data_IF_364823805924
#
_entry.id   IF_364823805924
#
_cell.length_a   1.000
_cell.length_b   1.000
_cell.length_c   1.000
_cell.angle_alpha   90.00
_cell.angle_beta   90.00
_cell.angle_gamma   90.00
#
_symmetry.space_group_name_H-M   'P 1'
#
loop_
_entity.id
_entity.type
_entity.pdbx_description
1 polymer ?
#
# COMPACT_ATOMS: atom_id res chain seq x y z
N UNK A 1 57.19 -59.14 -38.09
CA UNK A 1 57.51 -59.89 -36.93
C UNK A 1 57.69 -59.03 -35.64
N UNK A 2 56.71 -59.56 -35.09
CA UNK A 2 57.12 -59.41 -33.44
C UNK A 2 58.61 -59.30 -32.78
N UNK A 3 58.11 -58.29 -31.46
CA UNK A 3 58.46 -58.59 -30.34
C UNK A 3 58.41 -57.30 -29.03
N UNK A 4 57.97 -58.29 -28.24
CA UNK A 4 57.84 -57.45 -26.63
C UNK A 4 58.51 -57.46 -25.91
N UNK A 5 58.30 -56.31 -24.85
CA UNK A 5 58.78 -56.24 -23.62
C UNK A 5 58.44 -54.45 -22.41
N UNK A 6 58.21 -54.28 -21.97
CA UNK A 6 57.75 -54.93 -20.56
C UNK A 6 57.71 -53.74 -19.33
N UNK A 7 56.83 -53.25 -18.39
CA UNK A 7 56.35 -52.61 -17.00
C UNK A 7 55.65 -51.54 -17.19
N UNK A 8 55.00 -51.20 -15.96
CA UNK A 8 54.45 -52.29 -15.05
C UNK A 8 53.17 -51.75 -14.68
N UNK A 9 52.21 -52.70 -13.69
CA UNK A 9 51.00 -51.99 -13.01
C UNK A 9 50.57 -50.88 -12.28
N UNK A 10 50.10 -49.41 -12.28
CA UNK A 10 49.10 -48.94 -11.30
C UNK A 10 48.09 -49.95 -10.94
N UNK A 11 47.92 -49.90 -9.23
CA UNK A 11 47.02 -50.18 -8.82
C UNK A 11 45.92 -48.37 -8.63
N UNK A 12 44.68 -49.32 -8.49
CA UNK A 12 43.41 -48.24 -8.03
C UNK A 12 43.56 -47.56 -7.15
N UNK A 13 43.09 -45.62 -7.34
CA UNK A 13 42.31 -45.59 -6.14
C UNK A 13 40.90 -44.94 -6.74
N UNK A 14 39.87 -45.73 -6.84
CA UNK A 14 38.43 -45.45 -6.45
C UNK A 14 37.68 -45.09 -5.07
N UNK A 15 37.94 -44.37 -4.55
CA UNK A 15 37.11 -43.44 -3.39
C UNK A 15 36.97 -42.18 -3.51
N UNK A 16 35.97 -41.46 -3.69
CA UNK A 16 35.60 -40.02 -3.78
C UNK A 16 34.28 -39.50 -4.26
N UNK A 17 33.73 -40.37 -4.82
CA UNK A 17 32.34 -40.17 -5.29
C UNK A 17 31.33 -40.61 -4.62
N UNK A 18 31.18 -41.16 -3.80
CA UNK A 18 30.35 -41.68 -2.84
C UNK A 18 29.79 -40.95 -1.81
N UNK A 19 30.94 -40.07 -0.77
CA UNK A 19 30.74 -39.69 0.17
C UNK A 19 29.91 -38.16 0.14
N UNK A 20 29.95 -37.83 -1.37
CA UNK A 20 29.81 -36.33 -1.57
C UNK A 20 27.96 -36.68 -1.82
N UNK A 21 27.56 -37.38 -2.11
CA UNK A 21 26.28 -37.77 -2.42
C UNK A 21 25.15 -38.46 -0.94
N UNK A 22 25.85 -38.83 -0.38
CA UNK A 22 25.28 -39.57 1.25
C UNK A 22 24.96 -38.23 1.96
N UNK A 23 26.19 -36.67 2.03
CA UNK A 23 25.96 -35.65 2.62
C UNK A 23 24.80 -34.90 2.04
N UNK A 24 24.54 -34.79 1.12
CA UNK A 24 23.02 -33.86 0.34
C UNK A 24 21.76 -34.68 0.42
N UNK A 25 21.71 -36.08 0.53
CA UNK A 25 20.60 -36.83 0.98
C UNK A 25 20.35 -36.31 2.40
N UNK A 26 21.22 -36.78 3.17
CA UNK A 26 21.22 -36.20 4.74
C UNK A 26 20.65 -35.12 4.69
N UNK A 27 21.15 -33.98 4.40
CA UNK A 27 20.57 -32.72 4.56
C UNK A 27 19.15 -32.00 4.18
N UNK A 28 18.62 -32.78 3.00
CA UNK A 28 17.54 -32.99 2.07
C UNK A 28 16.66 -33.40 3.68
N UNK A 29 16.85 -35.19 3.90
CA UNK A 29 15.97 -35.46 5.11
C UNK A 29 15.85 -34.90 5.92
N UNK A 30 17.44 -34.45 6.46
CA UNK A 30 16.74 -33.52 7.71
C UNK A 30 15.76 -32.10 7.31
N UNK A 31 15.93 -31.60 6.52
CA UNK A 31 15.05 -30.50 5.80
C UNK A 31 13.79 -30.72 5.93
N UNK A 32 13.47 -31.72 5.53
CA UNK A 32 11.92 -32.60 5.58
C UNK A 32 11.58 -33.19 6.72
N UNK A 33 12.57 -33.63 7.58
CA UNK A 33 11.80 -33.87 8.84
C UNK A 33 11.76 -32.77 9.79
N UNK A 34 12.81 -31.78 9.77
CA UNK A 34 11.76 -30.73 10.58
C UNK A 34 11.04 -29.79 10.09
N UNK A 35 10.36 -30.09 8.73
CA UNK A 35 9.66 -29.03 8.02
C UNK A 35 8.06 -30.02 9.15
N UNK A 36 7.73 -31.25 8.85
CA UNK A 36 6.97 -32.10 9.90
C UNK A 36 6.92 -32.10 11.43
N UNK A 37 7.77 -31.38 11.97
CA UNK A 37 8.00 -31.64 13.54
C UNK A 37 7.39 -30.10 13.98
N UNK A 38 6.84 -29.26 13.09
CA UNK A 38 6.20 -27.81 13.50
C UNK A 38 5.14 -28.27 14.46
N UNK A 39 4.61 -27.38 15.23
CA UNK A 39 2.80 -27.77 16.21
C UNK A 39 1.88 -27.37 14.86
N UNK A 40 0.98 -28.06 14.99
CA UNK A 40 -0.33 -27.55 14.57
C UNK A 40 -0.57 -25.68 14.82
N UNK A 41 -0.89 -24.93 14.09
CA UNK A 41 -1.25 -23.62 14.54
C UNK A 41 -2.45 -23.69 15.50
N UNK A 42 -3.33 -24.67 15.17
CA UNK A 42 -4.67 -24.83 16.46
C UNK A 42 -3.94 -25.64 17.25
N UNK A 43 -3.32 -26.55 17.30
CA UNK A 43 -2.71 -27.01 18.81
C UNK A 43 -1.80 -25.87 19.68
N UNK A 44 -1.29 -24.85 19.27
CA UNK A 44 -0.30 -23.57 19.67
C UNK A 44 -1.34 -22.91 20.15
N UNK A 45 -2.48 -22.41 19.20
CA UNK A 45 -3.39 -21.43 19.81
C UNK A 45 -4.26 -22.07 20.69
N UNK A 46 -5.04 -23.25 21.28
CA UNK A 46 -5.48 -24.38 21.42
C UNK A 46 -4.49 -24.52 23.10
N UNK A 47 -3.25 -24.61 23.01
CA UNK A 47 -2.52 -24.52 24.38
C UNK A 47 -2.62 -23.17 24.60
N UNK A 48 -2.34 -22.12 24.62
CA UNK A 48 -2.43 -20.46 24.63
C UNK A 48 -3.45 -20.56 25.39
N UNK A 49 -4.88 -20.59 24.95
CA UNK A 49 -5.93 -20.70 25.55
C UNK A 49 -6.56 -21.00 27.07
N UNK A 50 -5.97 -22.53 27.07
CA UNK A 50 -6.11 -23.26 28.19
C UNK A 50 -5.38 -23.37 29.31
N UNK A 51 -4.35 -22.62 29.48
CA UNK A 51 -3.30 -22.65 30.23
C UNK A 51 -3.09 -21.75 31.69
N UNK A 52 -3.43 -22.57 33.01
CA UNK A 52 -3.45 -21.79 34.32
C UNK A 52 -2.17 -21.22 34.35
N UNK A 53 -2.33 -20.09 34.76
CA UNK A 53 -1.69 -18.72 35.36
C UNK A 53 -0.50 -19.22 36.40
N UNK A 54 0.69 -19.15 36.06
CA UNK A 54 1.91 -19.42 37.00
C UNK A 54 2.43 -21.17 37.09
N UNK A 55 3.88 -21.12 36.16
CA UNK A 55 4.65 -22.08 36.30
C UNK A 55 5.98 -21.47 35.52
N UNK A 56 6.48 -20.29 35.51
CA UNK A 56 7.72 -20.04 34.99
C UNK A 56 8.88 -21.12 35.80
N UNK A 57 9.53 -22.00 34.93
CA UNK A 57 10.35 -22.47 36.13
C UNK A 57 11.99 -21.59 36.28
N UNK A 58 12.64 -21.45 37.30
CA UNK A 58 13.54 -20.68 37.46
C UNK A 58 14.50 -21.43 37.15
N UNK A 59 15.40 -20.08 36.22
CA UNK A 59 16.80 -20.33 35.84
C UNK A 59 17.88 -19.15 36.82
N UNK A 60 18.92 -19.64 36.96
CA UNK A 60 20.32 -18.86 37.99
C UNK A 60 20.81 -18.07 36.98
N UNK A 61 21.24 -17.40 37.72
CA UNK A 61 21.84 -15.74 36.97
C UNK A 61 23.46 -17.04 36.43
N UNK A 62 23.82 -16.61 34.97
CA UNK A 62 25.55 -17.17 34.94
C UNK A 62 26.42 -15.33 34.69
N UNK A 63 27.16 -15.19 35.26
CA UNK A 63 28.34 -13.96 34.96
C UNK A 63 29.02 -13.60 33.93
N UNK A 64 29.34 -12.62 33.59
CA UNK A 64 29.77 -11.58 32.59
C UNK A 64 31.02 -12.17 31.88
N UNK A 65 31.27 -12.77 31.05
CA UNK A 65 32.47 -12.61 30.22
C UNK A 65 32.49 -11.47 28.84
N UNK A 66 33.08 -10.69 29.33
CA UNK A 66 33.48 -9.07 28.25
C UNK A 66 34.81 -10.12 27.91
N UNK A 67 34.76 -9.78 25.93
CA UNK A 67 35.69 -9.74 25.06
C UNK A 67 35.30 -9.06 23.44
N UNK A 68 36.04 -8.19 23.69
CA UNK A 68 36.72 -7.01 22.69
C UNK A 68 36.37 -7.24 21.27
N UNK A 69 35.65 -6.45 20.43
CA UNK A 69 35.60 -5.63 18.86
C UNK A 69 37.17 -6.15 18.40
N UNK A 70 37.30 -7.08 17.45
CA UNK A 70 38.55 -6.84 16.25
C UNK A 70 37.23 -6.51 14.44
N UNK A 71 37.37 -5.44 14.27
CA UNK A 71 37.29 -4.97 13.18
C UNK A 71 38.35 -5.86 11.88
N UNK A 72 38.22 -6.38 11.05
CA UNK A 72 39.02 -6.55 9.95
C UNK A 72 37.73 -6.24 8.53
N UNK A 73 38.68 -6.31 7.17
CA UNK A 73 38.67 -5.88 6.33
C UNK A 73 38.33 -6.74 4.93
N UNK A 74 37.85 -6.37 3.88
CA UNK A 74 37.30 -7.22 2.85
C UNK A 74 38.96 -6.83 1.59
N UNK A 75 38.68 -8.09 0.85
CA UNK A 75 39.57 -7.86 0.06
C UNK A 75 39.03 -7.83 -1.51
N UNK A 76 39.15 -6.89 -2.37
CA UNK A 76 38.62 -6.85 -3.57
C UNK A 76 39.35 -7.93 -4.81
N UNK A 77 38.61 -8.19 -6.03
CA UNK A 77 39.63 -8.79 -7.26
C UNK A 77 38.76 -8.41 -8.42
N UNK A 78 39.69 -7.79 -9.05
CA UNK A 78 39.28 -7.43 -10.79
C UNK A 78 39.16 -9.55 -11.43
N UNK A 79 38.32 -9.38 -12.52
CA UNK A 79 38.47 -10.22 -13.72
C UNK A 79 37.83 -10.06 -14.45
N UNK A 80 38.21 -9.73 -16.12
CA UNK A 80 37.79 -8.91 -17.07
C UNK A 80 37.25 -9.92 -18.29
N UNK A 81 35.90 -9.78 -19.15
CA UNK A 81 35.33 -10.26 -19.72
C UNK A 81 35.92 -10.49 -21.42
N UNK A 82 35.55 -10.90 -22.37
CA UNK A 82 33.85 -10.76 -23.05
C UNK A 82 32.97 -11.82 -24.10
N UNK A 83 32.84 -11.78 -25.06
CA UNK A 83 31.15 -10.75 -25.30
C UNK A 83 30.15 -11.34 -25.92
N UNK A 84 29.25 -11.28 -25.34
CA UNK A 84 27.93 -11.71 -26.08
C UNK A 84 27.03 -10.61 -26.51
N UNK A 85 25.80 -10.16 -27.39
CA UNK A 85 25.53 -9.16 -27.51
C UNK A 85 24.35 -8.95 -27.20
N UNK A 86 23.80 -7.78 -26.63
CA UNK A 86 22.27 -7.11 -26.87
C UNK A 86 21.37 -8.04 -26.24
N UNK A 87 21.29 -8.01 -25.00
CA UNK A 87 19.65 -7.28 -24.09
C UNK A 87 20.52 -7.08 -22.48
N UNK A 88 19.19 -5.85 -22.00
CA UNK A 88 19.79 -5.40 -20.47
C UNK A 88 20.49 -4.83 -20.40
N UNK A 89 20.68 -3.43 -20.89
CA UNK A 89 21.13 -2.21 -20.07
C UNK A 89 20.21 -1.45 -19.45
N UNK A 90 19.04 -2.45 -19.13
CA UNK A 90 17.93 -1.23 -18.03
C UNK A 90 18.57 -2.16 -16.97
N UNK A 91 18.36 -3.32 -16.63
CA UNK A 91 18.60 -3.48 -15.47
C UNK A 91 19.89 -3.66 -14.71
N UNK A 92 20.94 -3.25 -15.59
CA UNK A 92 22.16 -3.20 -15.23
C UNK A 92 22.26 -2.07 -14.56
N UNK A 93 21.03 -0.72 -14.38
CA UNK A 93 21.24 0.45 -13.78
C UNK A 93 20.65 0.85 -12.88
N UNK A 94 20.73 -0.20 -11.43
CA UNK A 94 20.07 -0.33 -10.62
C UNK A 94 20.23 0.83 -9.57
N UNK A 95 21.21 1.94 -10.06
CA UNK A 95 21.12 3.30 -9.19
C UNK A 95 20.70 4.70 -10.19
N UNK A 96 20.33 4.40 -11.12
CA UNK A 96 19.53 5.40 -12.14
C UNK A 96 18.43 5.62 -11.45
N UNK A 97 17.51 6.38 -10.46
CA UNK A 97 16.34 6.43 -9.71
C UNK A 97 15.75 7.50 -10.95
N UNK A 98 14.57 8.16 -10.57
CA UNK A 98 13.85 8.66 -11.30
C UNK A 98 14.15 10.28 -12.34
N UNK A 99 14.90 10.70 -11.30
CA UNK A 99 15.36 12.17 -11.54
C UNK A 99 17.41 12.15 -12.51
N UNK A 100 17.15 10.87 -12.37
CA UNK A 100 18.89 10.99 -13.70
C UNK A 100 18.65 11.32 -14.66
N UNK A 101 19.46 11.86 -15.34
CA UNK A 101 19.97 12.08 -16.68
C UNK A 101 20.63 11.21 -17.74
N UNK A 102 19.57 10.77 -18.49
CA UNK A 102 20.56 9.68 -19.60
C UNK A 102 20.87 10.48 -20.75
N UNK A 103 22.13 10.89 -21.30
CA UNK A 103 22.35 11.82 -22.34
C UNK A 103 21.68 11.36 -23.36
N UNK A 104 20.90 11.37 -24.31
CA UNK A 104 20.11 11.08 -25.43
C UNK A 104 21.86 10.98 -26.81
N UNK A 105 21.88 9.92 -27.18
CA UNK A 105 22.66 9.39 -28.06
C UNK A 105 22.82 10.33 -29.35
N UNK A 106 23.64 10.91 -29.72
CA UNK A 106 24.33 11.65 -30.33
C UNK A 106 23.47 11.04 -31.64
N UNK A 107 22.95 12.77 -32.04
CA UNK A 107 21.88 12.46 -33.50
C UNK A 107 22.68 12.03 -34.62
N UNK A 108 22.02 11.17 -35.31
CA UNK A 108 22.95 11.17 -36.51
C UNK A 108 22.90 12.04 -37.09
N UNK A 109 24.50 12.46 -38.07
CA UNK A 109 24.74 13.72 -39.25
C UNK A 109 23.65 13.56 -39.98
N UNK A 110 23.72 14.90 -39.98
CA UNK A 110 22.05 16.19 -40.60
C UNK A 110 22.92 15.88 -42.22
N UNK A 111 21.53 15.32 -43.30
CA UNK A 111 21.28 15.11 -44.43
C UNK A 111 21.07 17.00 -44.72
N UNK A 112 21.99 17.13 -45.95
CA UNK A 112 21.69 18.77 -46.80
C UNK A 112 20.11 18.94 -46.91
N UNK A 113 20.17 20.73 -46.14
CA UNK A 113 18.76 21.27 -46.53
C UNK A 113 18.62 21.85 -47.14
N UNK A 114 16.95 21.03 -47.95
CA UNK A 114 16.71 21.93 -48.89
C UNK A 114 16.03 23.10 -48.66
N UNK A 115 15.98 24.36 -49.70
CA UNK A 115 15.83 25.59 -49.32
C UNK A 115 14.13 25.44 -48.33
N UNK A 116 13.99 26.46 -47.46
CA UNK A 116 13.13 26.75 -46.66
C UNK A 116 11.10 27.16 -48.16
N UNK A 117 10.86 26.25 -47.50
CA UNK A 117 9.65 25.63 -48.06
C UNK A 117 8.75 26.74 -47.04
N UNK A 118 8.25 27.83 -47.60
CA UNK A 118 7.62 28.85 -46.80
C UNK A 118 6.61 29.21 -45.47
N UNK A 119 7.22 29.89 -44.85
CA UNK A 119 6.75 30.54 -43.59
C UNK A 119 4.69 29.90 -43.34
N UNK A 120 4.62 29.51 -43.26
CA UNK A 120 3.02 29.12 -42.93
C UNK A 120 3.16 30.13 -41.55
N UNK A 121 1.75 31.18 -42.45
CA UNK A 121 1.61 32.53 -42.25
C UNK A 121 1.01 31.81 -40.86
N UNK A 122 0.82 32.54 -39.94
CA UNK A 122 0.23 32.36 -38.52
C UNK A 122 -1.18 32.11 -38.89
N UNK A 123 -1.96 30.83 -38.59
CA UNK A 123 -3.56 31.43 -39.15
C UNK A 123 -4.08 32.12 -37.77
N UNK A 124 -4.29 33.13 -38.30
CA UNK A 124 -4.87 34.85 -37.40
C UNK A 124 -5.78 33.73 -37.08
N UNK A 125 -6.16 33.23 -35.84
CA UNK A 125 -6.66 32.26 -34.69
C UNK A 125 -8.48 33.39 -35.37
N UNK A 126 -8.94 32.85 -35.91
CA UNK A 126 -10.74 33.38 -35.94
C UNK A 126 -11.47 33.33 -34.59
N UNK A 127 -10.61 33.28 -33.51
CA UNK A 127 -11.52 33.00 -32.36
C UNK A 127 -11.21 34.49 -31.33
N UNK A 128 -12.51 34.43 -30.99
CA UNK A 128 -13.32 36.10 -30.83
C UNK A 128 -12.24 36.33 -29.73
N UNK A 129 -11.62 37.51 -29.92
CA UNK A 129 -10.30 37.86 -28.71
C UNK A 129 -10.96 37.95 -27.32
N UNK A 130 -9.81 37.53 -26.45
CA UNK A 130 -10.12 37.55 -24.85
C UNK A 130 -11.31 35.90 -24.61
N UNK A 131 -11.84 35.44 -26.15
CA UNK A 131 -12.13 33.94 -25.68
C UNK A 131 -11.33 33.19 -24.59
N UNK A 132 -11.72 32.27 -23.88
CA UNK A 132 -10.40 30.75 -23.41
C UNK A 132 -9.79 30.31 -24.40
N UNK A 133 -10.21 30.27 -25.55
CA UNK A 133 -9.86 29.42 -26.70
C UNK A 133 -8.56 30.55 -27.38
N UNK A 134 -9.51 32.38 -27.47
CA UNK A 134 -7.84 32.75 -27.86
C UNK A 134 -6.84 32.65 -27.19
N UNK A 135 -7.16 33.16 -25.88
CA UNK A 135 -6.16 33.22 -24.58
C UNK A 135 -5.05 31.83 -24.72
N UNK A 136 -5.51 30.63 -24.72
CA UNK A 136 -5.00 29.39 -24.59
C UNK A 136 -3.82 29.43 -25.94
N UNK A 137 -4.58 29.97 -27.22
CA UNK A 137 -3.44 29.96 -28.63
C UNK A 137 -3.03 31.29 -28.33
N UNK A 138 -2.61 32.04 -27.65
CA UNK A 138 -2.13 33.50 -27.64
C UNK A 138 -1.02 33.97 -26.67
N UNK A 139 -1.53 33.18 -25.23
CA UNK A 139 -1.11 33.69 -24.70
C UNK A 139 0.91 33.03 -24.04
N UNK A 140 0.86 32.45 -24.80
CA UNK A 140 2.41 32.12 -24.84
C UNK A 140 3.49 32.78 -26.07
N UNK A 141 2.45 33.45 -26.68
CA UNK A 141 3.40 34.93 -27.83
C UNK A 141 3.17 35.79 -26.91
N UNK A 142 2.00 36.10 -26.08
CA UNK A 142 2.43 37.51 -25.77
C UNK A 142 3.38 37.15 -24.21
N UNK A 143 3.74 36.37 -23.81
CA UNK A 143 4.47 36.05 -22.51
C UNK A 143 5.91 36.15 -23.03
N UNK A 144 5.96 35.37 -24.72
CA UNK A 144 7.26 35.40 -25.20
C UNK A 144 8.14 37.11 -25.52
N UNK A 145 6.79 37.48 -26.35
CA UNK A 145 6.83 39.06 -26.80
C UNK A 145 7.36 39.91 -25.48
N UNK A 146 6.87 40.07 -24.16
CA UNK A 146 6.80 40.50 -22.57
C UNK A 146 8.79 39.87 -22.59
N UNK A 147 8.78 38.93 -22.87
CA UNK A 147 10.24 38.75 -22.21
C UNK A 147 11.53 38.71 -23.04
N UNK A 148 11.12 38.53 -24.95
CA UNK A 148 12.27 39.30 -25.63
C UNK A 148 12.32 40.96 -25.17
N UNK A 149 11.28 41.44 -25.30
CA UNK A 149 11.26 42.88 -25.81
C UNK A 149 10.60 43.47 -24.23
N UNK A 150 10.99 43.57 -23.07
CA UNK A 150 10.57 43.91 -22.15
C UNK A 150 10.28 45.56 -22.41
N UNK A 151 8.87 46.01 -23.04
CA UNK A 151 8.54 47.48 -23.05
C UNK A 151 7.20 47.16 -22.08
N UNK A 152 6.96 48.72 -21.60
CA UNK A 152 6.09 48.64 -21.00
C UNK A 152 5.01 47.95 -21.09
N UNK A 153 4.39 48.22 -22.80
CA UNK A 153 3.25 47.49 -23.33
C UNK A 153 2.87 46.13 -23.58
N UNK A 154 4.50 45.67 -23.55
CA UNK A 154 4.15 43.94 -23.92
C UNK A 154 4.00 43.83 -22.73
N UNK A 155 4.79 44.10 -21.71
CA UNK A 155 4.39 43.42 -20.11
C UNK A 155 3.33 43.74 -19.30
N UNK A 156 2.30 45.06 -19.99
CA UNK A 156 0.96 45.02 -19.33
C UNK A 156 0.31 44.43 -20.28
N UNK A 157 0.11 44.53 -21.82
CA UNK A 157 -0.29 43.62 -22.36
C UNK A 157 -0.57 42.16 -21.62
N UNK A 158 1.00 41.37 -21.62
CA UNK A 158 0.37 40.12 -20.76
C UNK A 158 -0.02 40.30 -19.51
N UNK A 159 -0.21 41.34 -18.32
CA UNK A 159 -0.24 41.07 -17.63
C UNK A 159 -1.73 41.10 -17.21
N UNK A 160 -2.58 41.65 -18.07
CA UNK A 160 -3.99 42.14 -18.31
C UNK A 160 -4.29 41.10 -19.08
N UNK A 161 -4.04 40.05 -20.13
CA UNK A 161 -4.58 39.03 -20.20
C UNK A 161 -4.40 38.27 -19.49
N UNK A 162 -3.26 37.60 -18.86
CA UNK A 162 -2.84 37.15 -17.56
C UNK A 162 -4.30 37.27 -16.33
N UNK A 163 -4.29 38.46 -15.93
CA UNK A 163 -5.62 39.27 -15.32
C UNK A 163 -7.04 38.46 -15.57
N UNK A 164 -7.06 38.98 -16.63
CA UNK A 164 -8.35 38.41 -17.31
C UNK A 164 -8.74 36.94 -17.16
N UNK A 165 -7.58 35.92 -17.65
CA UNK A 165 -8.26 34.57 -17.46
C UNK A 165 -8.20 34.29 -15.77
N UNK A 166 -7.49 35.02 -14.51
CA UNK A 166 -7.51 34.63 -13.23
C UNK A 166 -9.19 34.65 -13.26
N UNK A 167 -9.31 35.83 -13.51
CA UNK A 167 -11.12 36.56 -13.48
C UNK A 167 -12.20 35.45 -13.73
N UNK A 168 -11.46 35.27 -15.39
CA UNK A 168 -12.63 34.20 -15.66
C UNK A 168 -12.72 32.90 -14.76
N UNK A 169 -11.51 32.79 -14.08
CA UNK A 169 -11.55 31.50 -13.41
C UNK A 169 -12.14 31.82 -11.89
N UNK A 170 -12.08 32.76 -11.58
CA UNK A 170 -12.68 32.77 -10.34
C UNK A 170 -13.86 32.88 -10.28
N UNK A 171 -14.92 33.63 -11.40
CA UNK A 171 -16.25 33.63 -12.17
C UNK A 171 -16.37 31.56 -12.16
N UNK A 172 -15.79 31.00 -13.05
CA UNK A 172 -16.02 29.88 -12.91
C UNK A 172 -15.99 29.16 -11.53
N UNK A 173 -14.87 29.68 -10.51
CA UNK A 173 -14.86 28.78 -9.36
C UNK A 173 -16.35 28.98 -8.42
N UNK A 174 -16.92 29.95 -8.58
CA UNK A 174 -18.39 30.29 -7.88
C UNK A 174 -19.41 29.77 -8.66
N UNK A 175 -19.62 29.76 -9.92
CA UNK A 175 -20.23 28.83 -10.33
C UNK A 175 -20.72 27.42 -10.18
N UNK A 176 -19.01 26.95 -10.31
CA UNK A 176 -19.25 25.69 -10.02
C UNK A 176 -19.08 25.05 -8.37
N UNK A 177 -19.00 26.50 -7.56
CA UNK A 177 -19.05 26.11 -6.23
C UNK A 177 -20.85 26.12 -6.09
N UNK A 178 -21.34 27.26 -6.41
CA UNK A 178 -22.67 27.68 -6.35
C UNK A 178 -23.85 26.14 -6.70
N UNK A 179 -22.82 25.62 -7.94
CA UNK A 179 -23.78 24.55 -8.67
C UNK A 179 -23.83 23.16 -7.81
N UNK A 180 -22.32 22.88 -7.24
CA UNK A 180 -22.37 21.77 -6.63
C UNK A 180 -22.93 21.72 -5.37
N UNK A 181 -23.12 23.04 -4.25
CA UNK A 181 -23.97 22.79 -3.03
C UNK A 181 -25.19 22.65 -3.52
N UNK A 182 -26.19 23.54 -4.68
CA UNK A 182 -27.43 23.17 -4.78
C UNK A 182 -27.72 21.91 -5.77
N UNK A 183 -26.74 21.06 -5.56
CA UNK A 183 -27.11 19.69 -6.30
C UNK A 183 -26.51 18.64 -5.27
N UNK A 184 -27.30 17.89 -4.34
CA UNK A 184 -26.71 17.29 -3.53
C UNK A 184 -26.10 15.70 -3.91
N UNK A 185 -25.99 15.72 -5.22
CA UNK A 185 -25.32 14.32 -6.17
C UNK A 185 -24.26 15.10 -6.29
N UNK A 186 -23.82 16.46 -6.06
CA UNK A 186 -22.50 17.04 -6.44
C UNK A 186 -21.78 17.39 -5.16
N UNK A 187 -22.53 17.56 -4.07
CA UNK A 187 -21.78 18.30 -3.09
C UNK A 187 -21.11 17.05 -2.30
N UNK A 188 -19.73 17.07 -2.59
CA UNK A 188 -18.79 16.57 -2.01
C UNK A 188 -18.66 16.50 -0.54
N UNK A 189 -19.00 17.56 0.23
CA UNK A 189 -19.36 18.14 1.55
C UNK A 189 -20.31 16.64 2.18
N UNK A 190 -20.73 15.97 1.47
CA UNK A 190 -21.80 14.81 2.07
C UNK A 190 -20.91 13.69 2.35
N UNK A 191 -20.27 13.30 1.67
CA UNK A 191 -19.16 12.07 1.44
C UNK A 191 -18.01 12.36 2.12
N UNK A 192 -17.60 13.57 1.98
CA UNK A 192 -16.36 13.94 2.84
C UNK A 192 -16.62 15.33 3.40
N UNK A 193 -17.39 15.44 4.81
CA UNK A 193 -17.28 16.49 5.63
C UNK A 193 -16.32 17.28 5.83
N UNK A 194 -16.17 18.66 5.83
CA UNK A 194 -15.29 19.75 6.09
C UNK A 194 -15.36 20.19 7.26
N UNK A 195 -16.28 19.91 8.30
CA UNK A 195 -16.84 20.62 9.71
C UNK A 195 -15.95 19.75 10.64
N UNK A 196 -15.55 19.97 11.72
CA UNK A 196 -14.70 19.81 12.69
C UNK A 196 -15.19 18.48 13.43
N UNK A 197 -16.74 19.30 13.73
CA UNK A 197 -17.96 18.46 14.57
C UNK A 197 -18.07 17.13 13.25
N UNK A 198 -18.36 17.26 12.74
CA UNK A 198 -19.02 16.12 11.28
C UNK A 198 -17.92 15.68 11.03
N UNK A 199 -15.83 15.56 10.93
CA UNK A 199 -15.17 14.62 10.71
C UNK A 199 -14.87 14.01 12.21
N UNK A 200 -15.46 14.38 13.35
CA UNK A 200 -15.24 13.67 14.28
C UNK A 200 -16.00 12.35 14.57
N UNK A 201 -17.78 13.04 14.07
CA UNK A 201 -18.55 11.84 13.99
C UNK A 201 -18.06 10.94 13.14
N UNK A 202 -17.48 10.64 11.92
CA UNK A 202 -16.83 10.00 10.97
C UNK A 202 -15.76 9.77 11.71
N UNK A 203 -15.04 10.06 12.21
CA UNK A 203 -14.00 9.13 13.03
C UNK A 203 -14.38 8.44 14.06
N UNK A 204 -15.28 8.74 15.20
CA UNK A 204 -15.71 7.83 15.94
C UNK A 204 -16.88 6.81 15.24
N UNK A 205 -17.16 7.05 14.22
CA UNK A 205 -18.41 5.99 13.56
C UNK A 205 -17.54 4.99 13.04
N UNK A 206 -16.03 5.29 12.18
CA UNK A 206 -15.23 4.36 11.61
C UNK A 206 -14.65 3.50 12.56
N UNK A 207 -14.07 4.16 14.37
CA UNK A 207 -13.86 3.16 14.91
C UNK A 207 -14.48 2.15 15.47
N UNK A 208 -15.58 2.50 16.01
CA UNK A 208 -16.83 2.09 16.30
C UNK A 208 -16.99 0.49 15.29
N UNK A 209 -17.02 1.01 14.05
CA UNK A 209 -17.06 -0.14 12.55
C UNK A 209 -16.10 -0.80 13.38
N UNK A 210 -15.20 -0.60 12.61
CA UNK A 210 -13.68 -1.28 13.04
C UNK A 210 -13.62 -2.04 14.38
N UNK A 211 -14.57 -1.41 15.56
CA UNK A 211 -14.02 -2.41 16.66
C UNK A 211 -15.57 -3.41 16.72
N UNK A 212 -16.34 -3.40 15.99
CA UNK A 212 -17.25 -4.39 15.74
C UNK A 212 -17.14 -5.24 15.02
N UNK A 213 -16.15 -5.12 13.94
CA UNK A 213 -15.79 -5.72 13.19
C UNK A 213 -14.83 -6.78 13.70
N UNK A 214 -13.73 -5.97 14.59
CA UNK A 214 -12.68 -7.11 15.52
C UNK A 214 -13.36 -7.92 16.55
N UNK A 215 -14.42 -7.48 17.02
CA UNK A 215 -15.19 -8.29 17.98
C UNK A 215 -16.17 -9.74 17.63
N UNK A 216 -16.85 -9.32 16.42
CA UNK A 216 -17.56 -10.60 16.06
C UNK A 216 -16.09 -11.52 15.25
N UNK A 217 -15.23 -11.03 15.02
CA UNK A 217 -13.90 -11.86 14.53
C UNK A 217 -13.13 -12.52 15.27
N UNK A 218 -12.94 -11.66 16.75
CA UNK A 218 -12.08 -12.49 17.70
C UNK A 218 -12.24 -14.00 18.43
N UNK A 219 -13.67 -14.61 18.23
CA UNK A 219 -13.77 -16.03 18.35
C UNK A 219 -13.34 -16.79 17.56
N UNK A 220 -12.82 -16.09 15.93
CA UNK A 220 -12.11 -17.03 15.54
C UNK A 220 -11.06 -16.59 14.45
N UNK A 221 -10.59 -15.40 15.33
CA UNK A 221 -9.18 -14.88 14.88
C UNK A 221 -8.20 -14.49 16.55
N UNK A 222 -7.11 -14.64 15.98
CA UNK A 222 -6.21 -14.16 17.23
C UNK A 222 -4.93 -13.47 16.81
N UNK A 223 -4.15 -13.21 17.36
CA UNK A 223 -3.16 -12.03 16.77
C UNK A 223 -2.15 -13.34 17.26
N UNK A 224 -0.86 -13.28 16.62
CA UNK A 224 0.64 -13.74 16.81
C UNK A 224 1.12 -12.48 17.12
N UNK A 225 1.73 -12.58 18.42
CA UNK A 225 2.72 -11.24 18.61
C UNK A 225 4.68 -11.81 18.77
N UNK A 226 5.12 -11.40 17.94
CA UNK A 226 6.45 -11.68 17.64
C UNK A 226 7.74 -10.86 18.58
N UNK A 227 8.09 -10.97 20.14
CA UNK A 227 9.11 -10.17 20.82
C UNK A 227 10.30 -10.87 20.76
N UNK A 228 10.66 -9.58 21.62
CA UNK A 228 12.34 -10.26 21.96
C UNK A 228 12.81 -9.47 23.78
N UNK A 229 12.81 -10.23 24.54
CA UNK A 229 13.07 -9.41 25.80
C UNK A 229 13.70 -7.87 25.91
N UNK A 230 14.88 -8.02 24.83
CA UNK A 230 15.55 -6.46 25.34
C UNK A 230 14.90 -5.25 24.52
N UNK A 231 13.92 -5.46 22.97
CA UNK A 231 13.16 -5.02 22.04
C UNK A 231 12.76 -3.20 23.20
N UNK A 232 13.43 -2.43 22.52
CA UNK A 232 12.21 -1.41 23.21
C UNK A 232 11.53 -0.92 22.60
N UNK A 233 10.98 -1.14 21.45
CA UNK A 233 10.06 -0.80 20.24
C UNK A 233 8.90 -2.16 21.01
N UNK A 234 8.89 -3.19 21.16
CA UNK A 234 8.06 -4.54 21.71
C UNK A 234 7.54 -3.39 23.32
N UNK A 235 8.51 -3.04 24.19
CA UNK A 235 7.80 -2.04 25.45
C UNK A 235 7.35 -1.30 25.24
N UNK A 236 6.96 -0.42 24.38
CA UNK A 236 6.03 0.62 23.90
C UNK A 236 5.02 -0.09 23.23
N UNK A 237 5.08 -1.11 22.25
CA UNK A 237 3.60 -1.63 21.72
C UNK A 237 2.80 -2.46 22.61
N UNK A 238 3.52 -3.41 23.94
CA UNK A 238 3.19 -3.79 24.95
C UNK A 238 1.83 -2.72 25.25
N UNK A 239 1.70 -2.09 26.14
CA UNK A 239 0.17 -1.04 26.24
C UNK A 239 -0.67 -0.69 25.63
N UNK A 240 -0.21 -0.87 24.28
CA UNK A 240 -1.11 -0.65 23.33
C UNK A 240 -2.12 -1.99 22.76
N UNK A 241 -1.04 -3.11 22.90
CA UNK A 241 -1.63 -4.75 23.22
C UNK A 241 -2.43 -4.92 23.79
N UNK A 242 -1.96 -4.50 25.53
CA UNK A 242 -3.24 -4.39 26.41
C UNK A 242 -4.51 -3.72 26.28
N UNK A 243 -4.21 -2.49 25.50
CA UNK A 243 -5.23 -1.47 25.34
C UNK A 243 -6.28 -2.14 24.64
N UNK A 244 -5.92 -2.66 23.59
CA UNK A 244 -6.32 -3.35 22.25
C UNK A 244 -7.18 -4.42 23.43
N UNK A 245 -6.86 -5.57 23.90
CA UNK A 245 -7.68 -6.52 24.58
C UNK A 245 -8.68 -6.18 25.30
N UNK A 246 -8.17 -5.14 25.75
CA UNK A 246 -9.36 -4.07 26.78
C UNK A 246 -11.00 -3.47 25.64
N UNK A 247 -10.62 -3.03 24.37
CA UNK A 247 -11.72 -2.89 23.94
C UNK A 247 -12.26 -3.68 22.81
N UNK A 248 -11.74 -4.93 22.16
CA UNK A 248 -11.75 -5.99 21.60
C UNK A 248 -11.14 -7.06 22.77
N UNK A 249 -12.26 -8.09 22.34
CA UNK A 249 -11.80 -9.54 23.52
C UNK A 249 -11.32 -10.04 22.69
N UNK A 250 -10.07 -9.90 21.53
CA UNK A 250 -9.57 -10.37 20.81
C UNK A 250 -8.01 -11.23 21.46
N UNK A 251 -7.98 -12.80 20.68
CA UNK A 251 -6.96 -13.42 21.48
C UNK A 251 -5.94 -13.03 21.29
N UNK A 252 -4.53 -12.41 22.04
CA UNK A 252 -2.50 -11.99 21.54
C UNK A 252 -2.01 -13.19 22.47
N UNK A 253 -1.66 -13.94 21.52
CA UNK A 253 -0.39 -14.75 21.72
C UNK A 253 1.24 -14.03 21.71
N UNK A 254 1.80 -14.05 22.59
CA UNK A 254 3.44 -13.07 22.76
C UNK A 254 4.14 -14.38 22.28
N UNK A 255 4.88 -14.51 21.44
CA UNK A 255 5.93 -15.25 21.08
C UNK A 255 7.19 -14.66 21.19
N UNK A 256 7.97 -15.41 22.19
CA UNK A 256 9.46 -15.04 22.04
C UNK A 256 10.27 -15.44 21.27
N UNK A 257 11.09 -14.73 20.76
CA UNK A 257 12.66 -14.94 19.61
C UNK A 257 13.69 -15.56 20.53
N UNK A 258 13.51 -14.46 21.82
CA UNK A 258 15.25 -15.02 22.35
C UNK A 258 14.85 -15.82 23.78
N UNK A 259 13.63 -16.20 23.62
CA UNK A 259 13.24 -17.44 24.60
C UNK A 259 12.90 -17.22 26.10
N UNK A 260 13.11 -15.79 26.11
CA UNK A 260 13.07 -15.02 27.72
C UNK A 260 11.72 -14.20 27.50
N UNK A 261 10.98 -13.90 28.86
CA UNK A 261 9.96 -12.76 29.06
C UNK A 261 10.78 -11.53 28.70
N UNK A 262 9.29 -11.01 28.55
CA UNK A 262 9.86 -8.89 28.75
C UNK A 262 10.07 -8.60 29.94
N UNK A 263 11.32 -7.89 29.48
CA UNK A 263 12.13 -7.11 30.86
C UNK A 263 11.27 -6.56 31.84
N UNK A 264 9.88 -5.94 31.27
CA UNK A 264 9.11 -4.89 32.59
C UNK A 264 8.25 -6.39 32.76
N UNK A 265 8.15 -7.47 32.29
CA UNK A 265 6.98 -8.71 32.74
C UNK A 265 5.66 -7.96 31.93
N UNK A 266 5.42 -7.10 31.37
CA UNK A 266 4.02 -7.26 30.76
C UNK A 266 3.90 -8.52 29.80
N UNK A 267 2.91 -8.73 29.09
CA UNK A 267 2.63 -10.02 28.36
C UNK A 267 2.71 -11.39 29.29
N UNK A 268 2.66 -11.43 30.72
CA UNK A 268 3.29 -12.75 30.99
C UNK A 268 2.84 -14.25 30.66
N UNK A 269 1.84 -14.01 29.89
CA UNK A 269 1.38 -15.85 29.01
C UNK A 269 2.03 -15.56 27.76
N UNK A 270 2.96 -15.93 27.88
CA UNK A 270 3.82 -15.92 26.31
C UNK A 270 4.49 -18.05 26.15
N UNK A 271 4.59 -17.75 25.22
CA UNK A 271 5.37 -19.24 24.35
C UNK A 271 6.83 -18.96 23.64
N UNK A 272 7.45 -19.44 23.81
CA UNK A 272 9.27 -19.90 23.32
C UNK A 272 8.47 -20.15 21.83
N UNK A 273 9.27 -19.27 20.58
CA UNK A 273 9.37 -19.60 19.52
C UNK A 273 9.84 -21.06 19.19
N UNK A 274 9.53 -22.05 18.64
CA UNK A 274 9.34 -23.10 18.14
C UNK A 274 9.48 -23.43 16.68
N UNK A 275 10.18 -22.84 16.10
CA UNK A 275 10.07 -22.26 14.25
C UNK A 275 9.13 -21.25 13.56
N UNK A 276 7.83 -20.99 14.01
CA UNK A 276 6.67 -19.60 13.60
C UNK A 276 7.33 -19.10 13.33
N UNK A 277 8.69 -18.02 13.55
CA UNK A 277 9.23 -17.06 13.61
C UNK A 277 10.42 -17.28 11.56
N UNK A 278 10.65 -18.46 12.09
CA UNK A 278 11.75 -18.98 10.87
C UNK A 278 10.41 -19.29 9.30
N UNK A 279 9.16 -19.73 10.06
CA UNK A 279 8.58 -19.96 8.61
C UNK A 279 7.77 -19.01 8.32
N UNK A 280 7.83 -17.75 8.97
CA UNK A 280 7.28 -16.71 8.82
C UNK A 280 7.75 -16.00 8.29
N UNK A 281 9.02 -15.98 8.24
CA UNK A 281 10.51 -14.87 8.16
C UNK A 281 10.50 -13.94 8.66
N UNK A 282 10.12 -13.84 10.25
CA UNK A 282 9.83 -12.74 10.89
C UNK A 282 11.56 -12.24 10.88
N UNK A 283 11.93 -11.24 10.27
CA UNK A 283 12.97 -10.09 10.74
C UNK A 283 13.09 -9.31 11.69
N UNK A 284 12.12 -9.23 12.10
CA UNK A 284 12.37 -7.62 12.85
C UNK A 284 11.53 -7.67 14.25
N UNK A 285 11.38 -7.13 15.22
CA UNK A 285 9.93 -7.01 16.39
C UNK A 285 10.12 -5.41 16.95
N UNK A 286 8.64 -5.46 17.00
CA UNK A 286 7.82 -6.11 17.24
C UNK A 286 6.99 -6.75 15.80
N UNK A 287 6.46 -7.89 15.95
CA UNK A 287 5.43 -8.47 14.64
C UNK A 287 4.58 -8.80 14.99
N UNK A 288 3.07 -8.42 13.99
CA UNK A 288 2.52 -8.63 14.41
C UNK A 288 1.40 -9.82 13.00
N UNK A 289 1.07 -10.89 13.27
CA UNK A 289 0.39 -11.94 12.71
C UNK A 289 -1.06 -12.04 12.77
N UNK A 290 -2.17 -12.22 12.20
CA UNK A 290 -3.61 -12.44 12.24
C UNK A 290 -3.70 -14.07 11.96
N UNK A 291 -4.09 -14.93 12.73
CA UNK A 291 -4.41 -16.02 13.00
C UNK A 291 -5.42 -16.50 12.97
N UNK A 292 -6.15 -17.40 11.83
CA UNK A 292 -7.40 -18.19 11.84
C UNK A 292 -6.98 -19.56 11.97
N UNK A 293 -7.51 -20.30 13.42
CA UNK A 293 -7.04 -21.62 13.26
C UNK A 293 -7.66 -22.20 12.31
N UNK A 294 -8.98 -22.04 12.28
CA UNK A 294 -10.39 -22.99 11.58
C UNK A 294 -9.84 -23.36 9.93
N UNK A 295 -9.59 -22.34 9.26
CA UNK A 295 -8.62 -22.09 7.64
C UNK A 295 -7.00 -22.18 8.14
N UNK A 296 -6.55 -22.48 9.07
CA UNK A 296 -5.06 -22.44 9.13
C UNK A 296 -4.27 -21.13 8.67
N UNK A 297 -4.71 -19.63 8.72
CA UNK A 297 -4.37 -18.87 7.49
C UNK A 297 -3.82 -18.08 8.59
N UNK A 298 -2.69 -17.59 8.09
CA UNK A 298 -1.53 -16.53 8.85
C UNK A 298 -1.29 -15.40 7.77
N UNK A 299 -1.65 -14.24 8.37
CA UNK A 299 -1.56 -13.11 7.74
C UNK A 299 -0.88 -12.01 8.31
N UNK A 300 0.58 -11.38 7.82
CA UNK A 300 0.95 -10.44 8.25
C UNK A 300 -0.03 -9.04 8.55
N UNK A 301 0.08 -8.74 9.67
CA UNK A 301 -0.69 -7.70 10.29
C UNK A 301 0.49 -6.04 10.21
N UNK A 302 1.37 -6.58 10.73
CA UNK A 302 2.00 -5.21 10.81
C UNK A 302 3.85 -6.05 11.27
N UNK A 303 4.49 -5.21 10.65
CA UNK A 303 6.02 -5.33 11.09
C UNK A 303 6.83 -3.99 11.45
N UNK A 304 7.03 -3.96 12.84
CA UNK A 304 7.26 -2.72 14.06
C UNK A 304 6.60 -2.11 14.48
N UNK A 305 6.47 -1.09 15.49
CA UNK A 305 5.50 -0.65 16.39
C UNK A 305 4.47 0.12 15.52
N UNK A 306 3.60 -0.24 16.10
CA UNK A 306 2.65 0.94 15.39
C UNK A 306 1.05 0.70 16.94
N UNK A 307 0.52 2.23 16.50
CA UNK A 307 -0.53 2.94 17.42
C UNK A 307 -2.00 1.64 16.95
N UNK A 308 -2.71 2.15 17.79
CA UNK A 308 -4.03 1.43 17.93
C UNK A 308 -4.87 1.30 16.59
N UNK A 309 -5.19 2.74 16.46
CA UNK A 309 -5.94 2.65 14.90
C UNK A 309 -5.39 2.13 13.58
N UNK A 310 -4.15 2.31 13.90
CA UNK A 310 -3.03 1.64 12.79
C UNK A 310 -3.17 0.11 12.67
N UNK A 311 -3.08 -0.10 13.94
CA UNK A 311 -3.38 -1.95 13.88
C UNK A 311 -4.79 -2.24 13.20
N UNK A 312 -6.09 -1.37 14.48
CA UNK A 312 -7.34 -1.39 13.91
C UNK A 312 -7.81 -1.87 12.55
N UNK A 313 -7.22 -0.47 12.07
CA UNK A 313 -7.61 -0.59 9.96
C UNK A 313 -6.88 -1.31 9.39
N UNK A 314 -5.49 -1.55 9.75
CA UNK A 314 -4.95 -2.86 8.91
C UNK A 314 -5.56 -4.40 9.29
N UNK A 315 -6.10 -4.68 10.99
CA UNK A 315 -6.86 -5.91 11.08
C UNK A 315 -7.78 -5.75 9.77
N UNK A 316 -8.43 -4.64 9.30
CA UNK A 316 -9.99 -4.69 8.95
C UNK A 316 -9.79 -4.99 7.20
N UNK A 317 -8.52 -4.72 6.84
CA UNK A 317 -7.85 -4.61 5.23
C UNK A 317 -7.36 -6.11 5.21
N UNK A 318 -6.86 -6.46 6.44
CA UNK A 318 -6.31 -8.46 5.82
C UNK A 318 -7.67 -8.72 6.13
N UNK A 319 -8.33 -8.30 6.72
CA UNK A 319 -9.98 -9.50 6.77
C UNK A 319 -10.86 -8.75 5.56
N UNK A 320 -10.34 -8.15 4.93
CA UNK A 320 -11.69 -7.79 3.49
C UNK A 320 -10.23 -8.54 2.54
N UNK A 321 -9.29 -8.57 2.59
CA UNK A 321 -8.42 -9.21 1.27
C UNK A 321 -8.63 -10.71 1.76
N UNK A 322 -8.54 -11.39 2.82
CA UNK A 322 -9.14 -12.16 3.27
C UNK A 322 -10.22 -12.86 2.91
N UNK A 323 -11.28 -11.98 2.44
CA UNK A 323 -12.71 -12.51 2.43
C UNK A 323 -13.77 -12.83 3.88
N UNK A 324 -13.05 -11.95 4.96
CA UNK A 324 -13.36 -12.41 5.99
C UNK A 324 -14.51 -11.28 6.35
N UNK A 325 -15.06 -10.33 5.78
CA UNK A 325 -15.68 -9.25 5.79
C UNK A 325 -16.33 -9.02 4.22
N UNK A 326 -17.49 -8.44 4.08
CA UNK A 326 -18.50 -8.07 3.18
C UNK A 326 -17.67 -6.74 2.24
N UNK A 327 -17.95 -6.53 1.32
CA UNK A 327 -17.62 -5.33 1.05
C UNK A 327 -17.87 -3.61 1.57
N UNK A 328 -19.62 -4.11 2.24
CA UNK A 328 -20.19 -2.85 2.65
C UNK A 328 -19.60 -2.54 4.05
N UNK A 329 -19.41 -3.90 4.46
CA UNK A 329 -18.61 -3.66 5.99
C UNK A 329 -17.37 -3.23 5.81
N UNK A 330 -16.68 -3.27 4.94
CA UNK A 330 -15.41 -2.36 4.73
C UNK A 330 -15.28 -1.64 4.17
N UNK A 331 -16.75 -0.95 3.75
CA UNK A 331 -16.33 0.82 3.28
C UNK A 331 -16.97 1.30 4.51
N UNK A 332 -18.14 0.78 5.42
CA UNK A 332 -18.28 1.11 6.67
C UNK A 332 -17.46 1.71 7.64
N UNK A 333 -16.51 0.49 7.83
CA UNK A 333 -15.28 0.23 8.78
C UNK A 333 -14.35 1.65 8.42
N UNK A 334 -14.16 2.01 6.77
CA UNK A 334 -12.83 3.05 6.42
C UNK A 334 -13.34 3.75 6.41
N UNK A 335 -14.75 4.05 6.11
CA UNK A 335 -15.28 6.15 5.80
C UNK A 335 -16.20 6.07 6.74
N UNK A 336 -16.85 5.19 7.57
CA UNK A 336 -18.01 5.90 8.75
C UNK A 336 -19.04 6.05 7.70
N UNK A 337 -19.06 6.18 6.70
CA UNK A 337 -20.67 6.66 6.55
C UNK A 337 -20.69 5.37 4.91
N UNK A 338 -21.40 4.93 4.34
CA UNK A 338 -22.17 4.45 2.85
C UNK A 338 -21.51 5.68 2.18
N UNK A 339 -20.43 5.48 1.03
CA UNK A 339 -20.09 6.39 -0.13
C UNK A 339 -21.26 5.89 -1.06
N UNK A 340 -21.51 7.26 -1.98
CA UNK A 340 -22.49 6.56 -3.07
C UNK A 340 -21.91 7.89 -4.05
N UNK A 341 -21.10 6.92 -4.91
CA UNK A 341 -20.45 7.13 -6.40
C UNK A 341 -21.32 7.44 -7.05
N UNK A 342 -21.07 8.48 -7.93
CA UNK A 342 -21.92 8.59 -8.98
C UNK A 342 -21.86 7.70 -10.55
N UNK A 343 -20.44 7.06 -10.53
CA UNK A 343 -20.23 5.93 -10.84
C UNK A 343 -21.02 4.16 -10.93
N UNK A 344 -21.66 3.84 -9.21
CA UNK A 344 -22.14 3.50 -9.37
C UNK A 344 -23.83 3.67 -9.43
N UNK A 345 -24.55 4.78 -9.89
CA UNK A 345 -25.65 5.02 -10.22
C UNK A 345 -25.55 5.37 -12.33
N UNK A 346 -24.48 5.55 -12.55
CA UNK A 346 -24.33 5.22 -13.90
C UNK A 346 -23.70 3.75 -14.86
N UNK A 347 -24.55 3.75 -15.47
CA UNK A 347 -23.93 2.25 -16.68
C UNK A 347 -23.29 2.61 -17.97
N UNK A 348 -22.16 2.65 -18.06
CA UNK A 348 -21.39 2.85 -19.03
C UNK A 348 -21.66 2.32 -20.72
N UNK A 349 -22.03 1.22 -20.01
CA UNK A 349 -22.68 -0.11 -21.25
C UNK A 349 -23.97 0.64 -22.38
N UNK A 350 -24.43 1.05 -21.39
CA UNK A 350 -25.70 2.31 -21.65
C UNK A 350 -25.96 3.48 -22.48
N UNK A 351 -24.55 4.20 -22.24
CA UNK A 351 -24.30 5.29 -23.01
C UNK A 351 -24.19 5.36 -24.44
N UNK A 352 -24.78 5.63 -25.26
CA UNK A 352 -24.48 5.43 -26.48
C UNK A 352 -23.47 6.41 -27.46
N UNK A 353 -22.65 6.13 -28.36
CA UNK A 353 -21.38 6.61 -28.90
C UNK A 353 -22.17 7.87 -29.94
N UNK A 354 -21.98 8.73 -29.46
CA UNK A 354 -22.47 10.00 -29.98
C UNK A 354 -23.49 10.87 -29.49
N UNK A 355 -24.26 10.77 -28.45
CA UNK A 355 -24.56 11.26 -27.19
C UNK A 355 -24.57 12.66 -26.93
N UNK A 356 -25.42 13.88 -27.12
CA UNK A 356 -25.47 14.92 -26.89
C UNK A 356 -24.74 15.12 -25.44
N UNK A 357 -24.13 16.54 -25.06
CA UNK A 357 -23.99 16.92 -23.98
C UNK A 357 -24.81 16.83 -22.84
N UNK A 358 -26.16 17.20 -23.49
CA UNK A 358 -27.55 18.13 -22.88
C UNK A 358 -28.14 16.53 -22.42
N UNK A 359 -28.08 15.28 -23.61
CA UNK A 359 -28.95 13.91 -23.03
C UNK A 359 -27.69 13.15 -22.12
N UNK A 360 -26.25 13.50 -22.62
CA UNK A 360 -25.05 13.18 -21.60
C UNK A 360 -25.32 13.48 -19.81
N UNK A 361 -25.76 14.98 -20.06
CA UNK A 361 -25.92 15.17 -18.48
C UNK A 361 -27.05 15.04 -18.11
N UNK A 362 -28.24 15.10 -18.83
CA UNK A 362 -29.51 13.99 -18.03
C UNK A 362 -29.17 12.67 -17.93
N UNK A 363 -28.38 11.87 -17.95
CA UNK A 363 -28.37 10.33 -17.66
C UNK A 363 -26.97 10.47 -16.56
N UNK A 364 -26.37 11.44 -16.35
CA UNK A 364 -25.70 11.64 -14.99
C UNK A 364 -26.41 12.32 -14.39
N UNK A 365 -27.43 13.18 -14.33
CA UNK A 365 -28.01 13.40 -12.89
C UNK A 365 -29.16 12.18 -12.64
N UNK A 366 -29.91 11.43 -13.45
CA UNK A 366 -30.51 10.02 -12.72
C UNK A 366 -29.74 9.15 -12.59
N UNK A 367 -28.08 9.44 -12.92
CA UNK A 367 -27.18 8.42 -11.76
C UNK A 367 -27.26 8.92 -10.31
N UNK A 368 -26.96 10.30 -10.40
CA UNK A 368 -26.69 11.18 -9.21
C UNK A 368 -28.10 10.96 -8.29
N UNK A 369 -29.16 10.70 -8.62
CA UNK A 369 -29.97 10.76 -7.73
C UNK A 369 -30.86 9.05 -7.35
N UNK A 370 -30.15 7.97 -8.23
CA UNK A 370 -30.55 6.65 -8.28
C UNK A 370 -29.43 5.77 -7.56
N UNK A 371 -27.62 6.61 -7.57
CA UNK A 371 -26.77 5.54 -7.06
C UNK A 371 -26.72 5.39 -5.64
N UNK A 372 -26.98 4.39 -5.45
CA UNK A 372 -26.80 3.74 -3.57
C UNK A 372 -28.26 3.49 -2.92
N UNK A 373 -29.08 2.38 -3.79
CA UNK A 373 -29.67 1.32 -3.12
C UNK A 373 -30.84 1.59 -1.77
N UNK A 374 -31.25 2.65 -1.40
CA UNK A 374 -31.85 3.53 -0.09
C UNK A 374 -32.76 3.93 -0.47
N UNK A 375 -34.01 3.81 -1.43
CA UNK A 375 -35.18 4.34 -1.73
C UNK A 375 -35.79 4.77 -0.31
N UNK A 376 -35.39 5.90 0.36
CA UNK A 376 -36.17 6.55 1.39
C UNK A 376 -37.43 6.10 1.34
N UNK A 377 -38.59 5.41 2.10
CA UNK A 377 -39.65 4.53 1.95
C UNK A 377 -40.55 6.11 1.02
N UNK A 378 -40.91 6.72 0.44
CA UNK A 378 -41.92 7.11 -0.23
C UNK A 378 -43.44 7.03 0.13
N UNK A 379 -43.90 6.22 1.31
CA UNK A 379 -44.91 6.14 1.40
C UNK A 379 -45.51 7.54 2.39
N UNK A 380 -45.40 8.43 1.96
CA UNK A 380 -45.76 9.08 2.53
C UNK A 380 -47.17 9.50 1.82
N UNK A 381 -48.25 8.39 1.66
CA UNK A 381 -49.62 8.99 1.72
C UNK A 381 -50.12 10.30 1.87
N UNK A 382 -50.79 10.73 1.02
CA UNK A 382 -51.05 12.20 0.79
C UNK A 382 -51.67 12.96 2.35
N UNK A 383 -50.87 14.11 2.26
CA UNK A 383 -51.10 15.05 3.78
C UNK A 383 -50.75 16.37 3.41
N UNK A 384 -50.93 16.98 2.83
CA UNK A 384 -50.37 18.83 2.79
C UNK A 384 -48.97 18.87 3.69
N UNK A 385 -48.30 19.48 2.34
CA UNK A 385 -47.09 19.99 2.45
C UNK A 385 -47.53 21.83 3.25
N UNK A 386 -47.10 21.87 4.40
CA UNK A 386 -47.42 23.40 4.86
C UNK A 386 -47.34 24.29 4.46
N UNK A 387 -46.37 24.32 3.13
CA UNK A 387 -45.94 25.73 2.79
C UNK A 387 -46.69 26.13 1.18
N UNK A 388 -47.42 25.42 0.84
CA UNK A 388 -48.08 24.99 -0.71
C UNK A 388 -49.54 25.99 -0.47
N UNK A 389 -49.74 26.67 0.51
CA UNK A 389 -51.37 26.71 0.80
C UNK A 389 -51.18 28.04 1.42
N UNK A 390 -50.13 29.23 1.00
CA UNK A 390 -50.06 30.34 1.33
C UNK A 390 -50.11 31.85 0.41
#
# INVERSE_FOLDING_TARGET
MTNARSHPRRRKRQHGWASCLLSLALLADLQQAYAQSAPDPKAVFDQALNRPVGQGAGVAPAGPQRTQLQTQSAPTAHTTAPPSATKNQFLSRHEDGWFWYVEPPAPPPKKPIEPPKSAGTPTESQDKPLSVEWIRNNIDRLRDQAINNPTKENVEMFLYVHKYMMDLSERFAYTYRSVAEQNTALDETISNPVTAVSRRQISDATEGAQSEIIQRLAGQVGVWYFFQSTCQYCLRQNPILDYMRQEVPLSILPISLDGLPMVDGSHPNWVVDSGQAAQLQVSTTPTLYLVKPDTNEVVLLAAGLRSLPELKQRFVEVARAQNWISKDEYETAMHGLPRRLLTDGVDLEEVPTGTSDRDLLDIMRRGGIHGGGEQINTQSEGGNTPWRNR
#
